data_IF_351239559678
#
_entry.id   IF_351239559678
#
_cell.length_a   1.000
_cell.length_b   1.000
_cell.length_c   1.000
_cell.angle_alpha   90.00
_cell.angle_beta   90.00
_cell.angle_gamma   90.00
#
_symmetry.space_group_name_H-M   'P 1'
#
loop_
_entity.id
_entity.type
_entity.pdbx_description
1 polymer ?
#
# COMPACT_ATOMS: atom_id res chain seq x y z
N UNK A 1 -0.82 43.18 0.33
CA UNK A 1 -0.64 41.86 -0.23
C UNK A 1 0.67 40.79 -0.02
N UNK A 2 1.94 41.86 0.18
CA UNK A 2 2.80 41.34 0.30
C UNK A 2 2.99 40.79 1.93
N UNK A 3 2.57 41.40 2.91
CA UNK A 3 2.42 40.92 4.35
C UNK A 3 1.54 39.90 4.80
N UNK A 4 0.72 39.69 3.92
CA UNK A 4 -0.09 38.11 3.64
C UNK A 4 0.60 37.29 3.65
N UNK A 5 1.42 37.21 2.16
CA UNK A 5 2.56 36.26 1.91
C UNK A 5 3.39 36.03 3.39
N UNK A 6 3.71 36.71 3.40
CA UNK A 6 5.17 36.79 4.88
C UNK A 6 4.01 36.13 5.44
N UNK A 7 3.34 36.47 5.93
CA UNK A 7 2.53 35.66 7.28
C UNK A 7 2.23 33.88 6.66
N UNK A 8 1.87 33.71 5.46
CA UNK A 8 1.92 32.01 5.37
C UNK A 8 3.41 31.96 4.84
N UNK A 9 4.33 31.66 5.04
CA UNK A 9 5.59 31.92 4.82
C UNK A 9 6.04 31.33 6.06
N UNK A 10 5.51 32.13 7.25
CA UNK A 10 5.90 31.92 8.57
C UNK A 10 4.67 30.74 9.64
N UNK A 11 4.13 30.09 8.16
CA UNK A 11 2.74 29.38 9.03
C UNK A 11 1.42 29.73 9.48
N UNK A 12 1.17 31.13 9.67
CA UNK A 12 0.23 31.80 9.64
C UNK A 12 -0.53 32.22 8.90
N UNK A 13 -1.73 31.28 8.59
CA UNK A 13 -2.17 30.83 7.55
C UNK A 13 -3.58 32.15 8.09
N UNK A 14 -3.99 31.90 9.20
CA UNK A 14 -5.03 32.88 9.87
C UNK A 14 -5.13 34.03 9.82
N UNK A 15 -3.98 34.93 10.03
CA UNK A 15 -3.40 35.83 10.25
C UNK A 15 -3.09 36.49 8.65
N UNK A 16 -2.35 35.47 7.68
CA UNK A 16 -2.11 35.44 6.66
C UNK A 16 -3.32 36.20 5.62
N UNK A 17 -4.75 35.02 6.14
CA UNK A 17 -6.15 35.97 5.58
C UNK A 17 -7.13 37.19 6.27
N UNK A 18 -6.81 37.04 7.88
CA UNK A 18 -6.92 38.54 8.82
C UNK A 18 -5.90 39.55 7.75
N UNK A 19 -5.01 39.47 7.47
CA UNK A 19 -4.50 40.67 6.79
C UNK A 19 -5.25 41.26 5.49
N UNK A 20 -5.98 40.08 4.89
CA UNK A 20 -6.08 40.12 3.55
C UNK A 20 -7.60 40.53 3.24
N UNK A 21 -8.31 40.34 4.17
CA UNK A 21 -9.81 40.50 4.32
C UNK A 21 -9.84 42.16 4.85
N UNK A 22 -8.47 42.66 5.26
CA UNK A 22 -8.28 44.25 5.93
C UNK A 22 -8.96 45.07 4.79
N UNK A 23 -8.38 44.94 3.76
CA UNK A 23 -8.28 45.24 2.18
C UNK A 23 -9.66 46.12 1.95
N UNK A 24 -10.22 47.02 1.57
CA UNK A 24 -11.30 47.41 1.16
C UNK A 24 -12.53 46.83 -0.16
N UNK A 25 -13.75 46.37 0.27
CA UNK A 25 -14.09 45.85 -0.48
C UNK A 25 -15.08 45.96 -1.96
N UNK A 26 -14.72 47.15 -2.04
CA UNK A 26 -14.98 48.01 -3.37
C UNK A 26 -13.97 48.16 -4.32
N UNK A 27 -12.93 47.37 -3.84
CA UNK A 27 -11.59 47.67 -4.66
C UNK A 27 -11.57 46.63 -6.25
N UNK A 28 -11.00 47.33 -7.47
CA UNK A 28 -10.89 46.26 -8.45
C UNK A 28 -10.33 44.61 -7.89
N UNK A 29 -9.21 44.90 -6.61
CA UNK A 29 -8.67 43.72 -6.37
C UNK A 29 -9.61 42.72 -5.53
N UNK A 30 -10.80 43.22 -5.24
CA UNK A 30 -11.99 42.30 -4.54
C UNK A 30 -11.94 41.09 -4.90
N UNK A 31 -11.56 40.06 -6.10
CA UNK A 31 -12.40 39.23 -6.51
C UNK A 31 -10.49 38.30 -6.64
N UNK A 32 -9.98 38.94 -6.95
CA UNK A 32 -8.35 38.55 -6.81
C UNK A 32 -7.53 38.32 -5.27
N UNK A 33 -8.53 38.85 -4.07
CA UNK A 33 -8.13 38.99 -2.35
C UNK A 33 -9.28 37.42 -1.79
N UNK A 34 -10.49 37.32 -2.97
CA UNK A 34 -11.17 35.52 -2.70
C UNK A 34 -10.40 34.71 -2.67
N UNK A 35 -10.21 34.92 -4.68
CA UNK A 35 -9.57 34.10 -5.04
C UNK A 35 -7.98 33.53 -4.26
N UNK A 36 -7.17 34.66 -3.79
CA UNK A 36 -6.18 34.16 -3.20
C UNK A 36 -5.87 33.55 -1.96
N UNK A 37 -7.41 34.14 -0.70
CA UNK A 37 -7.68 33.62 -0.18
C UNK A 37 -7.95 31.54 -0.38
N UNK A 38 -8.49 31.68 -1.25
CA UNK A 38 -9.52 30.39 -1.25
C UNK A 38 -8.30 29.18 -1.75
N UNK A 39 -7.42 29.78 -2.86
CA UNK A 39 -6.04 29.32 -3.07
C UNK A 39 -4.61 28.92 -2.02
N UNK A 40 -5.31 29.60 -0.65
CA UNK A 40 -4.33 29.54 0.40
C UNK A 40 -4.79 28.49 1.46
N UNK A 41 -6.24 28.64 1.59
CA UNK A 41 -6.37 27.77 2.07
C UNK A 41 -6.72 26.33 1.58
N UNK A 42 -6.68 26.00 0.25
CA UNK A 42 -6.46 24.49 -0.25
C UNK A 42 -4.85 24.06 -0.63
N UNK A 43 -4.51 24.96 -0.52
CA UNK A 43 -2.94 24.36 -0.46
C UNK A 43 -2.18 24.05 0.49
N UNK A 44 -2.75 24.79 1.69
CA UNK A 44 -2.71 24.81 3.46
C UNK A 44 -3.27 23.49 3.79
N UNK A 45 -4.59 22.57 3.50
CA UNK A 45 -5.17 22.01 3.63
C UNK A 45 -4.35 20.92 3.02
N UNK A 46 -3.90 21.10 1.89
CA UNK A 46 -3.35 19.81 0.99
C UNK A 46 -1.80 19.04 1.87
N UNK A 47 -1.35 20.50 1.44
CA UNK A 47 0.14 20.49 2.44
C UNK A 47 0.29 19.69 3.66
N UNK A 48 -0.50 20.08 4.66
CA UNK A 48 -0.66 19.35 5.52
C UNK A 48 -1.60 17.38 5.71
N UNK A 49 -2.09 17.57 4.93
CA UNK A 49 -2.80 16.07 4.85
C UNK A 49 -1.20 15.45 4.28
N UNK A 50 -0.60 16.07 2.84
CA UNK A 50 0.79 15.35 2.31
C UNK A 50 1.74 14.92 3.37
N UNK A 51 1.77 15.74 4.02
CA UNK A 51 2.72 15.50 5.14
C UNK A 51 2.55 14.63 6.64
N UNK A 52 1.08 14.41 6.75
CA UNK A 52 0.85 13.70 7.63
C UNK A 52 0.38 12.24 6.98
N UNK A 53 0.39 11.98 6.27
CA UNK A 53 0.27 10.36 5.12
C UNK A 53 1.52 10.15 4.92
N UNK A 54 2.28 11.22 4.49
CA UNK A 54 4.04 11.02 4.55
C UNK A 54 4.95 10.52 5.73
N UNK A 55 4.54 11.25 7.04
CA UNK A 55 4.83 10.72 8.56
C UNK A 55 4.48 9.46 8.77
N UNK A 56 2.98 8.90 8.60
CA UNK A 56 2.37 7.23 8.91
C UNK A 56 3.17 6.62 7.41
N UNK A 57 3.48 6.94 6.57
CA UNK A 57 3.95 6.05 5.44
C UNK A 57 5.31 5.83 6.33
N UNK A 58 6.19 6.92 6.38
CA UNK A 58 7.76 6.52 7.03
C UNK A 58 7.65 5.54 8.43
N UNK A 59 6.36 5.65 9.10
CA UNK A 59 6.37 4.73 10.77
C UNK A 59 6.09 3.45 10.00
N UNK A 60 5.85 3.36 9.11
CA UNK A 60 4.88 1.54 8.08
C UNK A 60 6.04 1.06 7.02
N UNK A 61 7.21 2.15 7.17
CA UNK A 61 8.58 1.82 6.47
C UNK A 61 8.31 2.06 4.80
N UNK A 62 7.38 2.63 4.53
CA UNK A 62 6.70 2.71 3.04
C UNK A 62 7.19 4.07 2.33
N UNK A 63 8.67 4.03 2.07
CA UNK A 63 9.65 5.22 2.04
C UNK A 63 9.12 5.43 0.78
N UNK A 64 8.73 4.85 -0.33
CA UNK A 64 8.78 5.33 -1.64
C UNK A 64 7.12 6.01 -1.74
N UNK A 65 6.26 5.36 -0.89
CA UNK A 65 5.02 6.41 -0.59
C UNK A 65 4.72 7.49 -0.32
N UNK A 66 5.68 7.60 1.09
CA UNK A 66 5.95 8.79 1.86
C UNK A 66 6.20 10.03 1.00
N UNK A 67 7.75 9.56 -0.09
CA UNK A 67 8.32 10.42 -0.80
C UNK A 67 6.97 10.92 -1.83
N UNK A 68 6.43 10.10 -2.43
CA UNK A 68 5.55 10.48 -3.18
C UNK A 68 4.36 11.09 -2.40
N UNK A 69 4.05 11.28 -1.19
CA UNK A 69 3.07 11.86 -0.73
C UNK A 69 3.59 13.38 -0.54
N UNK A 70 5.12 13.58 -0.34
CA UNK A 70 5.80 14.94 0.18
C UNK A 70 5.77 15.76 -1.43
N UNK A 71 5.89 15.11 -2.17
CA UNK A 71 5.85 15.75 -3.96
C UNK A 71 4.39 16.64 -4.03
N UNK A 72 3.72 16.33 -3.41
CA UNK A 72 2.22 16.62 -3.49
C UNK A 72 2.24 18.50 -2.24
N UNK A 73 3.37 17.98 -1.32
CA UNK A 73 3.18 19.94 -0.40
C UNK A 73 3.68 21.09 -1.15
N UNK A 74 2.60 21.95 -1.21
CA UNK A 74 2.87 23.53 -1.55
C UNK A 74 3.94 23.94 -1.53
N UNK A 75 4.18 24.63 -2.20
CA UNK A 75 5.46 25.59 -2.30
C UNK A 75 6.05 26.72 -1.60
N UNK A 76 5.11 26.48 -0.21
CA UNK A 76 5.04 27.67 0.72
C UNK A 76 6.11 27.18 1.51
N UNK A 77 7.39 28.26 1.99
CA UNK A 77 8.45 27.92 3.01
C UNK A 77 7.97 27.55 4.04
N UNK A 78 6.83 27.40 5.17
CA UNK A 78 6.73 26.72 6.26
C UNK A 78 6.73 25.39 5.88
N UNK A 79 5.65 24.99 4.92
CA UNK A 79 5.50 23.42 4.57
C UNK A 79 6.79 23.19 3.92
N UNK A 80 7.80 23.54 3.00
CA UNK A 80 9.16 22.86 2.80
C UNK A 80 9.81 22.80 3.81
N UNK A 81 10.05 23.50 4.86
CA UNK A 81 10.92 23.22 6.08
C UNK A 81 10.50 22.15 6.58
N UNK A 82 9.03 21.99 6.93
CA UNK A 82 8.33 20.65 7.66
C UNK A 82 9.08 19.19 6.71
N UNK A 83 8.30 19.25 5.27
CA UNK A 83 8.56 18.22 4.28
C UNK A 83 10.24 17.63 4.05
N UNK A 84 10.83 18.80 4.15
CA UNK A 84 12.71 18.32 3.91
C UNK A 84 13.40 17.56 4.94
N UNK A 85 13.62 17.49 6.33
CA UNK A 85 13.35 16.20 6.90
C UNK A 85 12.59 14.74 6.93
N UNK A 86 11.48 14.73 6.07
CA UNK A 86 10.77 13.59 6.03
C UNK A 86 11.30 13.03 4.27
N UNK A 87 11.27 13.49 3.40
CA UNK A 87 11.93 13.57 2.41
C UNK A 87 13.08 12.85 2.71
N UNK A 88 14.22 13.18 3.55
CA UNK A 88 15.70 13.01 3.80
C UNK A 88 15.50 11.76 4.71
N UNK A 89 14.70 11.20 5.18
CA UNK A 89 14.28 10.31 5.76
C UNK A 89 13.80 9.11 5.10
N UNK A 90 12.95 9.02 4.26
CA UNK A 90 12.58 8.26 2.61
C UNK A 90 13.72 8.28 2.29
N UNK A 91 14.95 9.05 1.95
CA UNK A 91 15.83 8.81 0.80
C UNK A 91 17.01 7.90 1.58
N UNK A 92 16.94 8.13 3.17
CA UNK A 92 17.79 7.24 3.74
C UNK A 92 17.40 5.66 3.51
N UNK A 93 15.97 5.51 4.17
CA UNK A 93 15.11 3.95 3.88
C UNK A 93 14.96 3.43 2.75
N UNK A 94 14.92 4.63 1.27
CA UNK A 94 15.31 3.70 0.49
C UNK A 94 16.69 3.21 -0.39
N UNK A 95 17.70 4.08 -0.04
CA UNK A 95 19.18 3.95 0.20
C UNK A 95 19.45 2.74 0.97
N UNK A 96 19.20 2.46 2.23
CA UNK A 96 19.27 1.24 3.10
C UNK A 96 18.65 0.03 2.40
N UNK A 97 17.61 0.01 1.50
CA UNK A 97 17.18 -1.22 0.65
C UNK A 97 17.78 -1.59 -0.11
N UNK A 98 17.90 -0.65 -1.05
CA UNK A 98 18.80 -0.43 -2.09
C UNK A 98 20.59 -1.45 -2.02
N UNK A 99 20.93 -1.01 -0.87
CA UNK A 99 22.05 -1.33 0.00
C UNK A 99 21.94 -3.01 0.10
N UNK A 100 20.86 -3.31 0.92
CA UNK A 100 20.62 -4.83 1.43
C UNK A 100 20.52 -6.01 0.32
N UNK A 101 19.87 -5.06 -0.72
CA UNK A 101 19.32 -6.12 -2.45
C UNK A 101 21.11 -5.89 -3.18
N UNK A 102 21.95 -5.11 -3.20
CA UNK A 102 22.90 -5.27 -3.48
C UNK A 102 23.80 -6.43 -3.10
N UNK A 103 23.79 -6.64 -1.87
CA UNK A 103 24.77 -7.50 -0.84
C UNK A 103 23.93 -8.38 -1.17
N UNK A 104 22.65 -8.89 -1.49
CA UNK A 104 22.39 -10.54 -1.64
C UNK A 104 22.58 -10.52 -3.01
N UNK A 105 22.79 -9.99 -4.22
CA UNK A 105 23.06 -10.22 -5.83
C UNK A 105 24.50 -10.30 -5.66
N UNK A 106 25.09 -10.02 -4.50
CA UNK A 106 26.62 -10.15 -4.11
C UNK A 106 27.20 -11.21 -4.18
N UNK A 107 26.36 -12.28 -3.04
CA UNK A 107 26.46 -13.43 -3.11
C UNK A 107 26.52 -14.17 -3.96
N UNK A 108 27.57 -14.89 -4.72
CA UNK A 108 27.94 -15.69 -5.36
C UNK A 108 27.35 -16.98 -5.02
N UNK A 109 26.65 -17.89 -6.31
CA UNK A 109 25.77 -19.10 -6.18
C UNK A 109 27.04 -20.04 -6.03
N UNK A 110 27.92 -19.38 -5.60
CA UNK A 110 29.75 -20.19 -4.86
C UNK A 110 28.92 -22.02 -4.79
N UNK A 111 28.23 -21.71 -3.53
CA UNK A 111 27.47 -23.56 -3.36
C UNK A 111 27.43 -24.26 -4.54
N UNK A 112 26.45 -23.86 -5.41
CA UNK A 112 25.26 -24.41 -6.10
C UNK A 112 26.01 -24.98 -7.62
N UNK A 113 27.10 -24.01 -8.25
CA UNK A 113 27.48 -25.26 -9.33
C UNK A 113 28.80 -25.70 -9.26
N UNK A 114 29.65 -26.16 -7.85
CA UNK A 114 30.54 -27.00 -7.45
C UNK A 114 30.44 -27.99 -7.81
N UNK A 115 29.33 -28.72 -7.10
CA UNK A 115 29.23 -29.76 -6.57
C UNK A 115 27.89 -30.86 -7.24
N UNK A 116 27.65 -30.23 -8.41
CA UNK A 116 27.24 -31.82 -8.83
C UNK A 116 27.31 -32.36 -9.66
N UNK A 117 27.76 -33.51 -8.89
CA UNK A 117 28.02 -34.21 -10.30
C UNK A 117 27.25 -34.65 -11.27
N UNK A 118 27.83 -34.88 -12.59
CA UNK A 118 27.15 -35.32 -13.48
C UNK A 118 26.25 -36.36 -13.40
N UNK A 119 25.31 -36.53 -12.75
CA UNK A 119 24.67 -37.66 -12.63
C UNK A 119 23.72 -37.99 -14.04
N UNK A 120 24.61 -39.03 -14.84
CA UNK A 120 24.43 -39.36 -16.01
C UNK A 120 23.03 -40.00 -16.13
N UNK A 121 22.31 -38.56 -16.53
CA UNK A 121 20.62 -39.25 -16.37
C UNK A 121 20.05 -39.99 -17.04
N UNK A 122 20.59 -41.40 -17.17
CA UNK A 122 19.54 -42.45 -17.93
C UNK A 122 18.43 -42.73 -18.02
N UNK A 123 17.14 -41.87 -19.11
CA UNK A 123 15.64 -42.12 -18.99
C UNK A 123 15.47 -43.49 -18.76
N UNK A 124 14.57 -43.57 -17.89
CA UNK A 124 13.96 -44.78 -17.92
C UNK A 124 13.66 -45.38 -19.13
N UNK A 125 13.23 -46.01 -19.51
CA UNK A 125 12.21 -46.89 -20.82
C UNK A 125 11.28 -46.94 -20.32
N UNK A 126 10.55 -45.59 -20.69
CA UNK A 126 9.00 -45.37 -20.62
C UNK A 126 8.57 -46.17 -22.02
N UNK A 127 7.66 -47.59 -21.87
CA UNK A 127 7.10 -48.06 -22.44
C UNK A 127 5.69 -46.92 -23.06
N UNK A 128 6.25 -46.86 -24.67
CA UNK A 128 5.45 -45.79 -25.20
C UNK A 128 3.98 -46.75 -25.37
N UNK A 129 2.97 -45.59 -24.69
CA UNK A 129 1.43 -45.92 -25.11
C UNK A 129 1.29 -45.11 -26.52
N UNK A 130 0.46 -45.69 -27.41
CA UNK A 130 -0.41 -45.35 -28.02
C UNK A 130 -0.83 -43.95 -28.10
N UNK A 131 0.13 -43.30 -29.10
CA UNK A 131 -1.23 -42.72 -30.85
C UNK A 131 -2.00 -41.73 -30.03
N UNK A 132 -1.64 -40.60 -29.95
CA UNK A 132 -2.29 -39.62 -29.68
C UNK A 132 -3.14 -38.98 -30.71
N UNK A 133 -3.75 -39.51 -31.42
CA UNK A 133 -5.20 -39.30 -31.73
C UNK A 133 -5.61 -38.01 -31.59
N UNK A 134 -5.80 -36.75 -32.75
CA UNK A 134 -5.95 -35.21 -32.26
C UNK A 134 -7.47 -35.66 -31.79
N UNK A 135 -8.15 -34.73 -30.98
CA UNK A 135 -9.76 -34.57 -31.01
C UNK A 135 -10.10 -33.68 -32.09
N UNK A 136 -11.22 -34.38 -32.98
CA UNK A 136 -11.97 -33.40 -33.82
C UNK A 136 -12.07 -32.01 -33.11
N UNK A 137 -12.13 -30.83 -33.36
CA UNK A 137 -12.39 -29.14 -33.75
C UNK A 137 -14.29 -29.03 -33.39
N UNK A 138 -14.88 -29.23 -32.59
CA UNK A 138 -15.84 -28.56 -32.08
C UNK A 138 -16.35 -27.98 -31.97
N UNK A 139 -16.68 -27.06 -33.83
CA UNK A 139 -17.56 -25.84 -33.71
C UNK A 139 -19.13 -25.80 -33.45
N UNK A 140 -18.84 -24.84 -31.97
CA UNK A 140 -20.59 -24.73 -31.23
C UNK A 140 -20.75 -23.79 -32.35
N UNK A 141 -22.28 -24.21 -32.88
CA UNK A 141 -23.00 -23.38 -33.09
C UNK A 141 -24.40 -23.20 -32.08
N UNK A 142 -24.64 -22.37 -31.06
CA UNK A 142 -26.04 -22.19 -30.62
C UNK A 142 -27.07 -22.87 -31.49
N UNK A 143 -28.19 -23.29 -30.98
CA UNK A 143 -29.37 -23.97 -31.42
C UNK A 143 -30.56 -22.85 -30.96
N UNK A 144 -30.59 -22.30 -32.04
CA UNK A 144 -32.10 -21.72 -32.25
C UNK A 144 -33.20 -21.78 -31.62
N UNK A 145 -34.07 -21.36 -30.77
CA UNK A 145 -35.13 -21.07 -30.01
C UNK A 145 -34.75 -21.43 -27.95
N UNK A 146 -32.90 -21.16 -27.63
CA UNK A 146 -33.42 -21.05 -26.51
C UNK A 146 -34.11 -19.68 -25.69
N UNK A 147 -34.95 -19.81 -24.46
CA UNK A 147 -35.69 -19.00 -24.08
C UNK A 147 -34.60 -17.68 -22.99
N UNK A 148 -35.04 -15.99 -23.02
CA UNK A 148 -34.19 -15.64 -22.42
C UNK A 148 -34.00 -16.25 -20.59
N UNK A 149 -32.59 -15.83 -20.51
CA UNK A 149 -32.12 -16.14 -19.08
C UNK A 149 -32.85 -15.19 -18.06
N UNK A 150 -33.50 -15.88 -16.84
CA UNK A 150 -33.85 -14.97 -15.79
C UNK A 150 -33.16 -14.30 -15.00
N UNK A 151 -33.86 -12.70 -14.89
CA UNK A 151 -33.06 -11.66 -14.41
C UNK A 151 -32.64 -12.19 -12.67
N UNK A 152 -31.26 -11.67 -12.45
CA UNK A 152 -31.06 -12.23 -11.40
C UNK A 152 -31.86 -11.39 -9.51
N UNK A 153 -32.01 -12.74 -8.61
CA UNK A 153 -32.42 -12.24 -7.89
C UNK A 153 -32.50 -11.17 -6.92
N UNK A 154 -33.14 -10.30 -6.27
CA UNK A 154 -32.76 -9.17 -5.86
C UNK A 154 -32.49 -9.54 -4.33
N UNK A 155 -31.83 -8.88 -3.55
CA UNK A 155 -31.38 -9.51 -2.46
C UNK A 155 -32.25 -8.97 -1.22
N UNK A 156 -32.46 -10.19 -0.23
CA UNK A 156 -33.44 -9.59 0.26
C UNK A 156 -33.03 -8.88 1.78
N UNK A 157 -34.09 -7.91 2.24
CA UNK A 157 -33.77 -7.62 3.79
C UNK A 157 -34.67 -8.32 4.65
N UNK A 158 -33.96 -8.63 5.92
CA UNK A 158 -34.15 -9.67 7.23
C UNK A 158 -33.79 -9.00 8.12
N UNK A 159 -34.73 -8.24 8.75
CA UNK A 159 -34.93 -8.27 10.89
C UNK A 159 -36.03 -9.49 10.71
N UNK A 160 -35.40 -10.02 12.07
CA UNK A 160 -36.08 -10.84 12.97
C UNK A 160 -35.40 -12.45 13.03
N UNK A 161 -35.20 -12.27 14.73
CA UNK A 161 -35.05 -13.50 15.13
C UNK A 161 -35.70 -14.79 14.53
N UNK A 162 -34.72 -15.68 15.14
CA UNK A 162 -35.21 -17.22 16.12
C UNK A 162 -33.73 -17.64 16.24
N UNK A 163 -34.22 -18.46 17.33
CA UNK A 163 -32.96 -18.83 18.10
C UNK A 163 -33.23 -20.67 17.76
N UNK A 164 -32.11 -21.39 17.41
CA UNK A 164 -32.01 -22.58 17.38
C UNK A 164 -30.53 -23.55 17.82
N UNK A 165 -30.17 -24.69 18.38
CA UNK A 165 -29.46 -24.26 18.80
C UNK A 165 -27.63 -25.34 18.46
N UNK A 166 -26.20 -25.07 18.74
CA UNK A 166 -25.51 -25.04 17.78
C UNK A 166 -24.98 -26.37 17.14
N UNK A 167 -24.48 -26.28 15.90
CA UNK A 167 -24.01 -27.81 14.92
C UNK A 167 -22.69 -27.73 15.84
N UNK A 168 -21.79 -28.71 16.10
CA UNK A 168 -20.38 -28.91 16.37
C UNK A 168 -19.32 -28.28 15.55
N UNK A 169 -18.39 -27.00 15.45
CA UNK A 169 -18.18 -26.67 14.29
C UNK A 169 -16.90 -27.24 13.84
N UNK A 170 -16.82 -27.41 12.84
CA UNK A 170 -16.04 -27.97 11.76
C UNK A 170 -15.31 -26.37 12.37
N UNK A 171 -13.95 -25.45 12.49
CA UNK A 171 -13.51 -24.93 12.30
C UNK A 171 -13.76 -23.97 11.25
N UNK A 172 -14.07 -22.61 11.51
CA UNK A 172 -14.13 -21.77 10.25
C UNK A 172 -12.84 -21.24 9.81
N UNK A 173 -12.39 -21.27 9.05
CA UNK A 173 -10.99 -20.40 8.69
C UNK A 173 -10.73 -19.02 9.13
N UNK A 174 -9.92 -18.60 9.64
CA UNK A 174 -9.93 -17.22 10.66
C UNK A 174 -10.24 -16.12 9.13
N UNK A 175 -11.52 -15.75 9.84
CA UNK A 175 -11.51 -14.45 9.32
C UNK A 175 -10.47 -13.52 8.80
N UNK A 176 -10.09 -12.79 7.83
CA UNK A 176 -8.95 -12.02 7.27
C UNK A 176 -8.53 -11.13 8.59
N UNK A 177 -9.25 -10.44 8.99
CA UNK A 177 -9.21 -9.58 10.15
C UNK A 177 -8.61 -10.10 11.38
N UNK A 178 -8.57 -11.12 11.70
CA UNK A 178 -7.84 -11.90 12.74
C UNK A 178 -6.36 -12.21 12.02
N UNK A 179 -6.15 -12.47 11.33
CA UNK A 179 -4.98 -13.23 10.79
C UNK A 179 -4.13 -11.41 10.92
N UNK A 180 -4.73 -10.50 9.71
CA UNK A 180 -3.93 -9.07 10.54
C UNK A 180 -3.81 -8.67 12.11
N UNK A 181 -4.75 -8.97 12.66
CA UNK A 181 -4.44 -8.34 13.96
C UNK A 181 -3.11 -9.64 14.76
N UNK A 182 -3.41 -10.80 14.19
CA UNK A 182 -2.23 -11.57 15.26
C UNK A 182 -0.91 -11.63 14.34
N UNK A 183 -0.74 -11.25 13.03
CA UNK A 183 0.49 -10.67 12.46
C UNK A 183 0.81 -9.05 13.57
N UNK A 184 0.01 -8.19 13.40
CA UNK A 184 0.60 -7.09 14.24
C UNK A 184 0.74 -7.17 15.48
N UNK A 185 -0.34 -8.26 16.11
CA UNK A 185 0.32 -8.65 17.61
C UNK A 185 1.74 -8.98 17.98
N UNK A 186 2.32 -10.01 16.98
CA UNK A 186 3.54 -10.34 16.88
C UNK A 186 4.73 -9.51 16.43
N UNK A 187 4.03 -8.98 15.65
CA UNK A 187 5.35 -7.79 15.04
C UNK A 187 5.46 -6.49 16.02
N UNK A 188 4.54 -6.52 16.88
CA UNK A 188 4.95 -5.85 18.03
C UNK A 188 5.62 -6.12 19.35
N UNK A 189 5.45 -7.52 19.87
CA UNK A 189 5.99 -8.11 20.20
C UNK A 189 7.26 -8.01 19.94
N UNK A 190 7.82 -8.57 18.85
CA UNK A 190 9.37 -8.74 18.31
C UNK A 190 10.15 -7.51 18.43
N UNK A 191 9.19 -6.20 17.99
CA UNK A 191 9.82 -4.98 17.76
C UNK A 191 10.24 -4.42 19.94
N UNK A 192 9.47 -4.58 20.28
CA UNK A 192 9.68 -4.76 21.96
C UNK A 192 10.79 -5.44 22.47
N UNK A 193 11.24 -6.43 21.71
CA UNK A 193 12.01 -7.39 22.33
C UNK A 193 13.68 -7.38 21.03
N UNK A 194 13.45 -5.96 20.86
CA UNK A 194 14.50 -4.89 20.22
C UNK A 194 14.97 -5.85 18.70
N UNK A 195 14.08 -6.33 18.13
CA UNK A 195 14.72 -6.91 17.00
C UNK A 195 14.33 -5.59 15.72
N UNK A 196 14.80 -5.94 14.30
CA UNK A 196 14.82 -5.13 13.64
C UNK A 196 12.95 -4.44 13.06
N UNK A 197 12.81 -4.01 12.20
CA UNK A 197 11.65 -3.47 11.78
C UNK A 197 11.69 -4.75 10.86
N UNK A 198 12.09 -5.16 9.98
CA UNK A 198 12.11 -5.97 8.79
C UNK A 198 11.84 -7.47 9.21
N UNK A 199 13.05 -7.99 9.85
CA UNK A 199 13.07 -9.45 10.86
C UNK A 199 11.86 -9.30 11.78
N UNK A 200 11.45 -8.13 12.66
CA UNK A 200 10.24 -8.43 13.61
C UNK A 200 8.93 -8.83 12.23
N UNK A 201 8.76 -8.53 11.66
CA UNK A 201 7.46 -8.33 10.42
C UNK A 201 7.58 -9.70 9.50
N UNK A 202 9.06 -9.89 9.32
CA UNK A 202 9.07 -11.22 8.24
C UNK A 202 8.16 -12.36 9.45
N UNK A 203 9.32 -12.47 10.74
CA UNK A 203 9.10 -13.14 11.88
C UNK A 203 7.56 -13.62 12.28
N UNK A 204 6.92 -12.18 12.35
CA UNK A 204 5.47 -12.19 12.65
C UNK A 204 4.72 -12.57 11.72
N UNK A 205 4.89 -12.64 10.37
CA UNK A 205 4.29 -13.10 8.91
C UNK A 205 4.62 -14.81 9.27
N UNK A 206 5.42 -15.21 9.32
CA UNK A 206 5.70 -16.45 9.32
C UNK A 206 4.94 -17.35 10.42
N UNK A 207 4.90 -16.90 11.86
CA UNK A 207 4.60 -17.23 13.14
C UNK A 207 2.91 -17.50 13.35
N UNK A 208 2.49 -16.53 12.11
CA UNK A 208 1.35 -16.12 11.94
C UNK A 208 0.54 -17.60 10.93
N UNK A 209 1.08 -17.94 10.12
CA UNK A 209 1.18 -18.69 8.79
C UNK A 209 1.14 -18.32 7.54
N UNK A 210 1.78 -16.98 7.66
CA UNK A 210 1.67 -16.43 6.22
C UNK A 210 2.97 -16.82 5.65
N UNK A 211 2.93 -16.02 4.28
CA UNK A 211 4.10 -15.74 3.37
C UNK A 211 4.39 -14.34 3.52
N UNK A 212 5.78 -13.79 3.43
CA UNK A 212 5.93 -12.73 3.18
C UNK A 212 6.06 -12.59 1.34
N UNK A 213 5.29 -11.78 1.25
CA UNK A 213 5.16 -11.19 -0.44
C UNK A 213 5.95 -9.72 -0.64
N UNK A 214 7.07 -10.18 -1.02
CA UNK A 214 7.77 -8.43 -1.27
C UNK A 214 7.57 -8.25 -2.81
N UNK A 215 6.48 -7.29 -2.66
CA UNK A 215 6.08 -6.30 -3.71
C UNK A 215 6.80 -5.55 -4.48
N UNK A 216 7.72 -5.29 -4.10
CA UNK A 216 8.65 -3.98 -4.02
C UNK A 216 8.79 -2.64 -2.95
N UNK A 217 8.53 -1.55 -2.56
CA UNK A 217 8.14 -0.69 -1.92
C UNK A 217 7.27 -1.28 -0.86
N UNK A 218 6.19 -2.32 -1.30
CA UNK A 218 5.57 -2.66 -0.23
C UNK A 218 5.23 -4.07 -0.28
N UNK A 219 5.58 -4.77 0.89
CA UNK A 219 5.64 -6.15 2.07
C UNK A 219 4.50 -6.13 2.30
N UNK A 220 3.84 -7.36 1.75
CA UNK A 220 2.18 -7.76 2.73
C UNK A 220 2.47 -8.82 3.10
N UNK A 221 1.81 -9.40 4.22
CA UNK A 221 2.05 -10.71 4.78
C UNK A 221 0.49 -11.37 4.17
N UNK A 222 0.29 -12.57 3.41
CA UNK A 222 -0.89 -13.56 2.97
C UNK A 222 -0.77 -14.75 3.80
N UNK A 223 -2.08 -14.75 4.24
CA UNK A 223 -2.01 -16.19 4.68
C UNK A 223 -1.85 -17.84 4.07
#
# INVERSE_FOLDING_TARGET
>A
MQQGKDLLEAGQLEAAIAKLKLLPAESPVDKERETTIKRWQADWTQSKNAIQNAEDFLERGQWLSAKQSLASVASIGFWQRKAKPLIAKADAGIALVEQYAAEQYQQPPAAALAAAPSAVYTPPAWDTPAEYSSPPEESWQPAPGAPPAPAPPQSPSYAAEYSAPPPVAAAQPPSTASFDQAVEGLYQSYKNQGQGTWDAWGQACADSGGQVIDQGPESACLP
#
